data_IF_769837165909
#
_entry.id   IF_769837165909
#
_cell.length_a   1.000
_cell.length_b   1.000
_cell.length_c   1.000
_cell.angle_alpha   90.00
_cell.angle_beta   90.00
_cell.angle_gamma   90.00
#
_symmetry.space_group_name_H-M   'P 1'
#
loop_
_entity.id
_entity.type
_entity.pdbx_description
1 polymer ?
#
# COMPACT_ATOMS: atom_id res chain seq x y z
N UNK A 1 10.33 43.53 68.87
CA UNK A 1 9.07 42.80 68.63
C UNK A 1 9.42 41.73 67.61
N UNK A 2 8.59 40.43 67.65
CA UNK A 2 9.08 39.14 68.02
C UNK A 2 9.43 38.58 67.02
N UNK A 3 10.34 37.90 67.20
CA UNK A 3 10.61 36.68 65.99
C UNK A 3 9.64 35.33 66.20
N UNK A 4 9.28 34.69 64.87
CA UNK A 4 9.46 33.23 64.74
C UNK A 4 9.22 33.07 63.12
N UNK A 5 10.79 32.25 62.73
CA UNK A 5 10.70 30.80 62.57
C UNK A 5 9.46 29.85 62.57
N UNK A 6 9.57 28.78 61.87
CA UNK A 6 9.27 27.67 61.24
C UNK A 6 9.15 27.30 59.74
N UNK A 7 10.42 26.86 59.38
CA UNK A 7 10.54 25.28 59.14
C UNK A 7 9.70 24.45 58.08
N UNK A 8 9.98 24.23 57.14
CA UNK A 8 10.81 23.51 56.36
C UNK A 8 9.85 21.92 55.67
N UNK A 9 10.43 20.96 54.83
CA UNK A 9 10.29 20.08 54.83
C UNK A 9 9.11 19.19 53.83
N UNK A 10 9.43 18.58 52.57
CA UNK A 10 9.81 18.34 52.18
C UNK A 10 9.19 16.97 51.15
N UNK A 11 9.39 16.64 50.14
CA UNK A 11 9.41 15.51 49.06
C UNK A 11 7.61 15.39 48.86
N UNK A 12 7.48 14.18 48.01
CA UNK A 12 7.84 14.04 46.83
C UNK A 12 6.92 12.43 46.42
N UNK A 13 6.60 12.22 44.85
CA UNK A 13 6.94 11.07 45.13
C UNK A 13 5.10 10.17 44.50
N UNK A 14 5.44 9.82 43.31
CA UNK A 14 4.54 8.95 42.77
C UNK A 14 3.07 8.63 42.19
N UNK A 15 3.01 8.69 41.04
CA UNK A 15 2.72 7.51 40.29
C UNK A 15 1.72 6.81 40.43
N UNK A 16 0.51 6.31 39.47
CA UNK A 16 -0.13 5.12 39.48
C UNK A 16 -1.94 5.62 39.88
N UNK A 17 -2.81 5.23 39.54
CA UNK A 17 -3.63 4.82 39.19
C UNK A 17 -4.56 4.49 37.84
N UNK A 18 -4.04 3.74 36.65
CA UNK A 18 -4.63 3.19 35.83
C UNK A 18 -5.85 2.10 36.42
N UNK A 19 -7.35 2.45 36.87
CA UNK A 19 -8.12 1.83 37.25
C UNK A 19 -9.37 1.70 35.83
N UNK A 20 -9.37 0.84 35.26
CA UNK A 20 -10.35 0.49 34.46
C UNK A 20 -11.54 0.17 35.29
N UNK A 21 -12.83 0.90 35.17
CA UNK A 21 -14.20 0.45 35.46
C UNK A 21 -14.89 0.30 33.98
N UNK A 22 -14.81 -1.33 33.86
CA UNK A 22 -15.77 -1.99 33.27
C UNK A 22 -16.80 -1.97 34.29
N UNK A 23 -17.98 -1.57 33.92
CA UNK A 23 -19.27 -1.99 33.84
C UNK A 23 -20.40 -2.08 33.16
N UNK A 24 -20.77 -3.53 32.99
CA UNK A 24 -21.71 -4.03 32.23
C UNK A 24 -23.35 -3.78 33.42
N UNK A 25 -24.35 -3.01 32.97
CA UNK A 25 -25.63 -3.80 33.72
C UNK A 25 -26.69 -2.40 32.64
N UNK A 26 -27.51 -2.55 31.63
CA UNK A 26 -28.62 -2.01 31.67
C UNK A 26 -29.67 -0.91 31.83
N UNK A 27 -29.98 -0.05 30.50
CA UNK A 27 -31.43 0.12 30.44
C UNK A 27 -32.03 1.21 31.17
N UNK A 28 -32.75 2.54 30.60
CA UNK A 28 -33.78 2.83 30.50
C UNK A 28 -33.81 4.31 29.42
N UNK A 29 -34.68 4.50 28.43
CA UNK A 29 -35.06 5.12 27.21
C UNK A 29 -34.75 6.54 27.68
N UNK A 30 -34.27 7.42 27.04
CA UNK A 30 -34.57 8.94 26.90
C UNK A 30 -33.78 9.66 25.55
N UNK A 31 -34.69 9.76 24.37
CA UNK A 31 -34.36 11.01 23.47
C UNK A 31 -33.44 10.81 22.29
N UNK A 32 -33.50 10.49 21.29
CA UNK A 32 -32.27 10.48 19.97
C UNK A 32 -32.09 11.72 20.31
N UNK A 33 -30.84 12.58 19.89
CA UNK A 33 -30.09 13.62 19.13
C UNK A 33 -30.26 13.43 17.53
N UNK A 34 -31.17 13.87 17.23
CA UNK A 34 -30.91 14.27 15.63
C UNK A 34 -29.44 15.15 15.54
N UNK A 35 -28.44 14.29 15.23
CA UNK A 35 -27.33 15.59 14.31
C UNK A 35 -27.09 14.56 13.14
N UNK A 36 -27.88 14.61 12.21
CA UNK A 36 -26.94 14.55 10.60
C UNK A 36 -25.51 15.45 10.80
N UNK A 37 -24.73 14.77 11.55
CA UNK A 37 -23.37 15.04 11.04
C UNK A 37 -23.12 14.21 9.26
N UNK A 38 -23.44 15.04 8.47
CA UNK A 38 -23.06 14.85 6.85
C UNK A 38 -21.17 14.71 7.14
N UNK A 39 -21.04 13.39 7.47
CA UNK A 39 -19.42 13.08 7.14
C UNK A 39 -19.84 13.10 5.68
N UNK A 40 -19.11 14.18 5.22
CA UNK A 40 -18.68 14.34 3.23
C UNK A 40 -17.36 13.23 3.45
N UNK A 41 -17.77 11.86 3.37
CA UNK A 41 -17.19 10.96 2.60
C UNK A 41 -16.71 11.69 1.47
N UNK A 42 -15.24 12.18 1.32
CA UNK A 42 -14.64 12.72 -0.09
C UNK A 42 -13.64 11.75 -0.37
N UNK A 43 -15.11 10.71 -1.01
CA UNK A 43 -14.48 9.41 -1.50
C UNK A 43 -13.24 9.63 -2.43
N UNK A 44 -12.12 8.94 -2.16
CA UNK A 44 -11.39 8.64 -3.04
C UNK A 44 -11.36 8.36 -4.66
N UNK A 45 -11.62 9.55 -5.73
CA UNK A 45 -11.35 9.31 -7.19
C UNK A 45 -9.90 8.55 -7.94
N UNK A 46 -9.90 7.57 -8.57
CA UNK A 46 -8.59 7.06 -9.61
C UNK A 46 -8.34 8.25 -10.22
N UNK A 47 -7.41 8.99 -10.24
CA UNK A 47 -6.94 9.78 -11.42
C UNK A 47 -6.16 9.29 -12.65
N UNK A 48 -5.25 8.99 -12.24
CA UNK A 48 -3.92 8.06 -13.00
C UNK A 48 -3.64 6.73 -12.42
N UNK A 49 -2.86 5.89 -13.87
CA UNK A 49 -2.21 5.07 -13.56
C UNK A 49 -0.81 4.82 -13.79
N UNK A 50 0.34 4.96 -12.77
CA UNK A 50 1.52 4.36 -14.05
C UNK A 50 2.27 3.38 -13.81
N UNK A 51 2.73 2.74 -15.12
CA UNK A 51 3.01 1.58 -15.79
C UNK A 51 4.32 1.58 -15.72
N UNK A 52 5.88 1.07 -15.22
CA UNK A 52 7.22 0.89 -15.19
C UNK A 52 7.37 -0.52 -15.56
N UNK A 53 8.14 -0.56 -16.41
CA UNK A 53 8.67 -2.14 -16.63
C UNK A 53 10.22 -2.11 -16.25
N UNK A 54 10.73 -3.69 -16.02
CA UNK A 54 11.74 -4.33 -16.12
C UNK A 54 11.78 -5.11 -17.14
N UNK A 55 12.79 -5.10 -18.12
CA UNK A 55 12.90 -6.41 -18.60
C UNK A 55 14.41 -6.61 -19.13
N UNK A 56 15.04 -7.43 -19.02
CA UNK A 56 16.39 -7.81 -19.51
C UNK A 56 16.55 -7.89 -21.04
N UNK A 57 17.89 -7.68 -21.83
CA UNK A 57 18.16 -7.65 -22.42
C UNK A 57 18.03 -5.99 -24.28
N UNK A 58 17.36 -5.40 -22.65
CA UNK A 58 17.67 -4.06 -23.17
C UNK A 58 19.19 -3.19 -22.82
N UNK A 59 19.24 -2.06 -23.64
CA UNK A 59 20.53 -1.54 -23.62
C UNK A 59 20.04 -0.27 -22.51
N UNK A 60 19.02 -0.34 -22.08
CA UNK A 60 18.01 1.26 -21.69
C UNK A 60 18.36 0.76 -19.86
N UNK A 61 18.00 1.80 -19.18
CA UNK A 61 17.86 1.84 -18.05
C UNK A 61 16.89 1.65 -17.49
N UNK A 62 16.54 0.84 -16.55
CA UNK A 62 15.53 0.19 -15.88
C UNK A 62 14.95 0.47 -14.48
N UNK A 63 13.80 0.41 -14.21
CA UNK A 63 12.69 0.04 -15.29
C UNK A 63 12.35 1.32 -16.22
N UNK A 64 11.66 1.11 -17.21
CA UNK A 64 11.15 2.17 -18.09
C UNK A 64 9.78 2.65 -17.96
N UNK A 65 9.47 3.52 -17.56
CA UNK A 65 8.20 4.07 -17.56
C UNK A 65 7.25 3.62 -18.66
N UNK A 66 6.63 2.96 -19.49
CA UNK A 66 5.85 2.57 -19.74
C UNK A 66 4.66 3.52 -20.79
N UNK A 67 3.80 3.41 -19.65
CA UNK A 67 2.77 4.10 -19.97
C UNK A 67 1.91 5.00 -18.37
N UNK A 68 1.36 5.80 -18.56
CA UNK A 68 0.67 6.72 -18.28
C UNK A 68 -0.68 6.89 -18.41
N UNK A 69 -1.24 6.42 -17.80
CA UNK A 69 -3.33 6.39 -17.84
C UNK A 69 -3.88 7.54 -17.35
N UNK A 70 -4.67 7.89 -18.13
CA UNK A 70 -5.70 9.11 -17.07
C UNK A 70 -6.85 8.70 -18.26
N UNK A 71 -7.27 7.99 -18.95
CA UNK A 71 -8.18 7.43 -19.48
C UNK A 71 -9.36 6.42 -18.49
N UNK A 72 -10.66 7.16 -17.62
CA UNK A 72 -11.09 6.12 -17.02
C UNK A 72 -11.26 4.82 -17.81
N UNK A 73 -11.85 4.54 -19.09
CA UNK A 73 -11.69 2.80 -19.67
C UNK A 73 -10.60 2.15 -19.39
N UNK A 74 -9.56 2.85 -19.65
CA UNK A 74 -7.86 2.08 -19.61
C UNK A 74 -7.64 1.83 -17.98
N UNK A 75 -7.95 2.97 -17.21
CA UNK A 75 -8.07 2.64 -16.13
C UNK A 75 -9.02 1.81 -14.87
N UNK A 76 -10.56 1.45 -15.69
CA UNK A 76 -11.00 0.12 -15.34
C UNK A 76 -10.70 -0.87 -15.49
N UNK A 77 -10.04 -1.21 -16.82
CA UNK A 77 -9.85 -2.51 -17.54
C UNK A 77 -8.33 -3.14 -16.71
N UNK A 78 -7.44 -2.22 -16.15
CA UNK A 78 -6.37 -2.81 -15.48
C UNK A 78 -6.55 -2.76 -13.90
N UNK A 79 -7.66 -2.27 -13.54
CA UNK A 79 -7.92 -2.45 -12.44
C UNK A 79 -8.49 -3.89 -12.09
N UNK A 80 -9.71 -3.92 -12.96
CA UNK A 80 -10.06 -5.25 -12.88
C UNK A 80 -9.34 -6.44 -13.04
N UNK A 81 -8.52 -6.21 -13.84
CA UNK A 81 -7.90 -7.18 -14.09
C UNK A 81 -6.71 -7.75 -12.65
N UNK A 82 -6.44 -6.75 -11.99
CA UNK A 82 -5.69 -7.18 -10.95
C UNK A 82 -6.39 -7.87 -9.82
N UNK A 83 -7.59 -7.32 -9.76
CA UNK A 83 -8.70 -8.22 -8.89
C UNK A 83 -9.44 -9.70 -9.13
N UNK A 84 -9.02 -9.99 -10.76
CA UNK A 84 -8.78 -10.89 -10.96
C UNK A 84 -7.51 -12.41 -10.46
N UNK A 85 -7.09 -11.98 -9.56
CA UNK A 85 -5.47 -12.99 -9.30
C UNK A 85 -6.58 -13.65 -8.49
N UNK A 86 -6.05 -14.72 -8.21
CA UNK A 86 -6.35 -16.12 -7.60
C UNK A 86 -6.32 -16.33 -6.36
N UNK A 87 -6.71 -17.05 -5.38
CA UNK A 87 -6.11 -16.81 -3.93
C UNK A 87 -4.36 -17.27 -3.68
N UNK A 88 -4.30 -16.55 -2.51
CA UNK A 88 -2.43 -16.73 -2.58
C UNK A 88 -2.18 -17.94 -2.57
N UNK A 89 -0.65 -17.98 -3.51
CA UNK A 89 0.46 -19.06 -3.59
C UNK A 89 1.50 -18.40 -3.21
N UNK A 90 2.12 -19.64 -3.35
CA UNK A 90 3.62 -19.48 -2.91
C UNK A 90 4.23 -18.74 -4.43
N UNK A 91 5.17 -18.08 -4.38
CA UNK A 91 5.88 -17.52 -5.30
C UNK A 91 6.69 -18.16 -6.08
N UNK A 92 6.87 -18.66 -7.35
CA UNK A 92 7.71 -19.66 -8.06
C UNK A 92 9.33 -19.39 -8.38
N UNK A 93 9.95 -19.18 -7.10
CA UNK A 93 11.56 -18.98 -7.33
C UNK A 93 12.36 -19.29 -8.36
N UNK A 94 12.07 -20.49 -8.75
CA UNK A 94 12.69 -21.20 -9.44
C UNK A 94 12.21 -21.62 -11.05
N UNK A 95 11.61 -20.25 -11.04
CA UNK A 95 11.07 -19.82 -12.85
C UNK A 95 11.76 -18.98 -12.73
N UNK A 96 12.44 -18.68 -14.39
CA UNK A 96 13.11 -17.28 -14.83
C UNK A 96 11.71 -16.73 -15.32
N UNK A 97 12.06 -15.23 -14.83
CA UNK A 97 11.79 -13.94 -14.89
C UNK A 97 11.74 -13.24 -16.12
N UNK A 98 10.73 -13.25 -17.31
CA UNK A 98 10.80 -12.31 -17.92
C UNK A 98 10.56 -11.12 -18.20
N UNK A 99 9.65 -10.84 -17.33
CA UNK A 99 9.38 -9.14 -16.86
C UNK A 99 8.95 -8.99 -15.31
N UNK A 100 9.20 -7.50 -14.93
CA UNK A 100 8.43 -7.57 -13.82
C UNK A 100 7.64 -5.89 -13.99
N UNK A 101 6.40 -6.05 -13.95
CA UNK A 101 5.51 -4.72 -13.85
C UNK A 101 5.09 -3.41 -13.01
N UNK A 102 5.56 -2.82 -12.52
CA UNK A 102 4.85 -2.19 -11.36
C UNK A 102 3.89 -1.01 -11.54
N UNK A 103 2.84 -1.37 -11.14
CA UNK A 103 1.48 -0.15 -11.52
C UNK A 103 1.35 0.44 -10.41
N UNK A 104 1.84 1.47 -10.33
CA UNK A 104 0.86 2.38 -9.12
C UNK A 104 -0.39 3.34 -9.91
N UNK A 105 -1.48 2.82 -8.57
CA UNK A 105 -2.68 4.30 -8.94
C UNK A 105 -2.82 5.08 -7.45
N UNK A 106 -3.32 6.15 -8.48
CA UNK A 106 -2.95 7.49 -7.62
C UNK A 106 -4.23 8.00 -7.62
N UNK A 107 -4.94 8.42 -6.81
CA UNK A 107 -6.05 8.51 -6.18
C UNK A 107 -6.24 10.29 -5.76
N UNK A 108 -6.92 10.78 -6.07
CA UNK A 108 -7.69 12.31 -6.22
C UNK A 108 -8.20 12.18 -4.58
N UNK A 109 -8.20 12.46 -3.83
CA UNK A 109 -9.30 12.93 -2.58
C UNK A 109 -9.06 14.92 -2.70
N UNK A 110 -10.52 15.44 -2.30
CA UNK A 110 -10.36 16.74 -2.53
C UNK A 110 -9.73 17.46 -0.90
N UNK A 111 -8.90 18.14 -1.65
CA UNK A 111 -8.24 19.16 -0.51
C UNK A 111 -7.22 17.98 0.11
N UNK A 112 -6.81 17.00 -0.23
CA UNK A 112 -5.79 16.32 0.94
C UNK A 112 -4.86 15.46 -0.21
N UNK A 113 -3.54 15.39 0.37
CA UNK A 113 -2.25 14.48 0.00
C UNK A 113 -2.87 13.55 -1.54
N UNK A 114 -2.27 13.42 -2.54
CA UNK A 114 -2.33 12.15 -3.47
C UNK A 114 -2.60 10.74 -2.51
N UNK A 115 -3.15 9.93 -2.62
CA UNK A 115 -3.08 8.61 -2.22
C UNK A 115 -2.39 7.08 -3.08
N UNK A 116 -1.98 6.37 -3.10
CA UNK A 116 -1.70 5.39 -3.91
C UNK A 116 -1.58 3.96 -3.43
N UNK A 117 -1.71 3.16 -4.35
CA UNK A 117 -1.63 1.90 -4.21
C UNK A 117 -1.11 1.13 -5.35
N UNK A 118 -0.08 0.60 -5.01
CA UNK A 118 0.72 -0.05 -6.24
C UNK A 118 0.81 -2.03 -6.47
N UNK A 119 1.14 -2.53 -7.11
CA UNK A 119 1.32 -3.73 -7.19
C UNK A 119 2.46 -3.82 -8.20
N UNK A 120 2.89 -4.97 -7.77
CA UNK A 120 3.90 -5.98 -8.63
C UNK A 120 3.06 -7.13 -9.52
N UNK A 121 3.44 -7.14 -10.81
CA UNK A 121 3.53 -8.05 -12.01
C UNK A 121 4.57 -8.82 -12.37
N UNK A 122 4.79 -10.25 -11.71
CA UNK A 122 6.03 -10.58 -12.48
C UNK A 122 5.56 -12.02 -14.01
N UNK A 123 5.87 -11.40 -14.41
CA UNK A 123 5.59 -12.35 -16.08
C UNK A 123 7.38 -13.42 -15.87
N UNK A 124 6.36 -14.88 -15.93
CA UNK A 124 8.05 -15.57 -16.34
C UNK A 124 7.64 -16.28 -17.78
N UNK A 125 9.31 -16.58 -18.08
CA UNK A 125 9.59 -16.94 -19.71
C UNK A 125 8.15 -18.44 -20.17
N UNK A 126 7.98 -18.89 -19.53
CA UNK A 126 6.55 -19.70 -19.58
C UNK A 126 5.04 -18.95 -19.51
N UNK A 127 4.85 -17.84 -19.47
CA UNK A 127 4.04 -16.99 -19.79
C UNK A 127 3.10 -17.12 -19.00
N UNK A 128 3.26 -17.87 -17.51
CA UNK A 128 2.87 -17.68 -15.98
C UNK A 128 2.99 -16.73 -15.77
N UNK A 129 1.54 -16.00 -15.18
CA UNK A 129 1.86 -14.42 -14.60
C UNK A 129 1.38 -14.39 -13.03
N UNK A 130 2.39 -13.80 -12.03
CA UNK A 130 1.98 -13.73 -10.77
C UNK A 130 1.67 -12.14 -10.52
N UNK A 131 0.45 -11.59 -9.62
CA UNK A 131 0.24 -10.46 -8.95
C UNK A 131 0.69 -10.09 -7.42
N UNK A 132 1.08 -9.10 -7.00
CA UNK A 132 0.70 -9.16 -5.88
C UNK A 132 0.30 -7.67 -5.47
N UNK A 133 0.24 -6.82 -4.06
CA UNK A 133 -0.12 -5.58 -3.33
C UNK A 133 0.86 -5.33 -3.33
N UNK A 134 1.43 -4.55 -3.08
CA UNK A 134 2.76 -4.21 -2.78
C UNK A 134 2.48 -2.44 -2.32
N UNK A 135 3.73 -2.67 -1.45
CA UNK A 135 3.69 -0.59 -1.20
C UNK A 135 4.29 0.00 -2.18
N UNK A 136 3.39 1.59 -2.02
CA UNK A 136 4.01 2.14 -3.64
C UNK A 136 5.56 2.49 -2.79
N UNK A 137 6.38 2.37 -3.91
CA UNK A 137 7.22 2.46 -4.00
C UNK A 137 7.80 4.08 -3.29
N UNK A 138 8.61 4.46 -2.62
CA UNK A 138 8.74 5.84 -2.24
C UNK A 138 9.88 6.23 -2.89
N UNK A 139 10.56 5.67 -4.19
CA UNK A 139 11.41 5.56 -5.00
C UNK A 139 11.50 4.20 -5.78
N UNK A 140 12.31 4.71 -7.26
CA UNK A 140 11.76 3.22 -7.99
C UNK A 140 13.96 3.36 -8.48
N UNK A 141 14.36 2.75 -8.07
CA UNK A 141 15.75 2.50 -8.22
C UNK A 141 16.08 2.33 -9.83
N UNK A 142 16.72 3.23 -10.66
CA UNK A 142 17.34 3.60 -11.86
C UNK A 142 18.38 2.43 -11.96
N UNK A 143 18.28 1.25 -12.64
CA UNK A 143 19.50 0.49 -13.15
C UNK A 143 19.96 0.24 -14.46
N UNK A 144 21.57 0.68 -14.12
CA UNK A 144 22.21 0.37 -15.22
C UNK A 144 23.43 -0.02 -15.20
N UNK A 145 23.59 -1.27 -15.80
CA UNK A 145 22.79 -1.91 -16.75
C UNK A 145 22.23 -2.79 -16.15
N UNK A 146 21.17 -3.38 -16.40
CA UNK A 146 20.24 -4.17 -15.42
C UNK A 146 20.09 -5.55 -16.40
N UNK A 147 20.11 -6.39 -15.37
CA UNK A 147 20.53 -7.70 -15.65
C UNK A 147 20.20 -8.43 -14.58
N UNK A 148 19.72 -10.03 -15.00
CA UNK A 148 18.31 -10.55 -13.88
C UNK A 148 19.05 -10.87 -12.37
N UNK A 149 20.12 -10.39 -12.07
CA UNK A 149 20.52 -10.89 -10.57
C UNK A 149 19.94 -9.43 -9.54
N UNK A 150 19.15 -8.83 -10.22
CA UNK A 150 18.46 -7.32 -9.64
C UNK A 150 17.37 -7.88 -9.44
N UNK A 151 16.69 -8.75 -10.19
CA UNK A 151 15.60 -9.13 -9.85
C UNK A 151 14.90 -10.05 -8.43
N UNK A 152 15.45 -10.70 -8.08
CA UNK A 152 15.68 -10.80 -6.05
C UNK A 152 15.64 -9.62 -5.44
N UNK A 153 16.43 -8.68 -5.64
CA UNK A 153 16.39 -7.59 -4.79
C UNK A 153 15.25 -6.64 -5.02
N UNK A 154 14.47 -6.95 -6.64
CA UNK A 154 13.20 -5.65 -6.61
C UNK A 154 11.78 -6.16 -6.23
N UNK A 155 12.03 -8.02 -5.97
CA UNK A 155 11.01 -8.39 -5.36
C UNK A 155 11.23 -8.68 -4.31
N UNK A 156 12.03 -8.88 -3.49
CA UNK A 156 12.14 -8.91 -2.40
C UNK A 156 11.77 -7.89 -1.47
N UNK A 157 12.15 -6.18 -2.15
CA UNK A 157 11.28 -5.23 -1.52
C UNK A 157 9.97 -5.03 -1.26
N UNK A 158 9.02 -6.03 -2.03
CA UNK A 158 7.99 -6.15 -1.61
C UNK A 158 7.28 -7.22 -1.41
N UNK A 159 8.34 -8.24 -0.59
CA UNK A 159 7.69 -9.59 0.51
C UNK A 159 7.08 -10.47 -0.49
N UNK A 160 8.04 -11.90 0.05
CA UNK A 160 7.76 -12.82 -0.77
C UNK A 160 6.23 -13.85 -0.32
N UNK A 161 5.50 -13.11 0.42
CA UNK A 161 4.21 -13.64 0.86
C UNK A 161 2.82 -12.89 -0.09
N UNK A 162 2.16 -14.00 0.44
CA UNK A 162 0.50 -13.37 -0.52
C UNK A 162 0.41 -12.78 -2.28
N UNK A 163 1.67 -13.46 -2.78
CA UNK A 163 1.16 -13.60 -4.02
C UNK A 163 0.49 -14.48 -4.68
N UNK A 164 -0.20 -14.11 -5.73
CA UNK A 164 -1.54 -14.33 -6.73
C UNK A 164 -1.30 -14.78 -8.31
N UNK A 165 -1.48 -15.79 -8.39
CA UNK A 165 -1.47 -16.20 -9.93
C UNK A 165 -2.24 -15.84 -10.44
N UNK A 166 -2.31 -15.26 -11.88
CA UNK A 166 -2.52 -14.64 -12.39
C UNK A 166 -3.53 -15.73 -13.60
N UNK A 167 -4.39 -15.49 -14.44
CA UNK A 167 -5.02 -15.82 -15.21
C UNK A 167 -4.39 -15.52 -16.60
N UNK A 168 -4.98 -15.68 -17.43
CA UNK A 168 -4.21 -15.53 -19.07
C UNK A 168 -4.05 -14.12 -19.47
N UNK A 169 -2.93 -13.75 -19.53
CA UNK A 169 -2.32 -11.95 -19.24
C UNK A 169 -1.82 -11.34 -20.84
N UNK A 170 -1.57 -12.52 -21.69
CA UNK A 170 -1.06 -12.51 -22.81
C UNK A 170 -1.43 -11.08 -23.87
N UNK A 171 -2.60 -10.49 -23.32
CA UNK A 171 -2.76 -9.15 -24.34
C UNK A 171 -3.00 -7.78 -23.87
N UNK A 172 -2.18 -7.96 -22.45
CA UNK A 172 -2.55 -6.65 -21.54
C UNK A 172 -1.33 -5.45 -21.36
N UNK A 173 -0.32 -5.92 -22.13
CA UNK A 173 0.74 -4.98 -22.24
C UNK A 173 1.55 -5.08 -23.70
#
# INVERSE_FOLDING_TARGET
MLMKKGILLLSAILILSLTACSSSEKVTKAEAPSSISSATNTEAVLDSINLSQYRTGTTRTQPELINVYSDQEKLAVLGAWLKTAGTPEVFPEDKKINRINVVVYFYKVEEQPLTSDAYMLVTFEDGTSYSKLAVPPRFIEDNYPYDESVNESIISHMGTDDWRKMGDTNNIF
#
